data_IF_872748284391
#
_entry.id   IF_872748284391
#
_cell.length_a   1.000
_cell.length_b   1.000
_cell.length_c   1.000
_cell.angle_alpha   90.00
_cell.angle_beta   90.00
_cell.angle_gamma   90.00
#
_symmetry.space_group_name_H-M   'P 1'
#
loop_
_entity.id
_entity.type
_entity.pdbx_description
1 polymer ?
#
# COMPACT_ATOMS: atom_id res chain seq x y z
N UNK A 1 60.03 -60.53 -18.67
CA UNK A 1 59.95 -59.19 -18.84
C UNK A 1 58.27 -58.79 -18.50
N UNK A 2 57.68 -59.04 -17.86
CA UNK A 2 56.03 -58.63 -17.52
C UNK A 2 56.04 -57.63 -16.32
N UNK A 3 55.14 -56.52 -16.84
CA UNK A 3 55.26 -55.73 -15.66
C UNK A 3 53.68 -55.43 -15.16
N UNK A 4 53.28 -55.78 -14.12
CA UNK A 4 52.32 -55.56 -13.69
C UNK A 4 52.43 -54.22 -13.09
N UNK A 5 51.23 -53.17 -13.85
CA UNK A 5 51.24 -52.14 -12.91
C UNK A 5 49.41 -51.73 -12.83
N UNK A 6 48.99 -52.03 -11.85
CA UNK A 6 47.29 -51.19 -11.93
C UNK A 6 47.88 -50.12 -10.31
N UNK A 7 47.49 -49.01 -11.20
CA UNK A 7 47.26 -48.35 -10.18
C UNK A 7 46.05 -47.14 -10.97
N UNK A 8 44.95 -46.95 -10.63
CA UNK A 8 43.71 -46.12 -10.19
C UNK A 8 43.72 -45.05 -10.30
N UNK A 9 43.08 -44.20 -11.78
CA UNK A 9 42.85 -43.07 -12.41
C UNK A 9 41.85 -42.65 -11.54
N UNK A 10 41.15 -42.23 -10.30
CA UNK A 10 40.13 -41.49 -9.59
C UNK A 10 39.57 -40.40 -10.92
N UNK A 11 38.08 -40.32 -10.83
CA UNK A 11 37.28 -39.31 -11.25
C UNK A 11 37.38 -38.03 -11.25
N UNK A 12 38.05 -37.04 -11.71
CA UNK A 12 37.79 -35.54 -11.56
C UNK A 12 36.69 -34.77 -11.86
N UNK A 13 35.92 -34.55 -10.14
CA UNK A 13 34.87 -34.13 -9.96
C UNK A 13 35.42 -32.01 -10.28
N UNK A 14 34.13 -31.58 -10.81
CA UNK A 14 34.43 -30.16 -11.16
C UNK A 14 34.11 -29.34 -9.81
N UNK A 15 35.01 -27.72 -9.93
CA UNK A 15 34.86 -27.19 -8.41
C UNK A 15 33.54 -26.57 -8.88
N UNK A 16 32.46 -26.28 -8.78
CA UNK A 16 31.31 -25.36 -8.95
C UNK A 16 30.95 -25.60 -6.82
N UNK A 17 31.36 -24.44 -6.13
CA UNK A 17 31.10 -24.32 -4.90
C UNK A 17 30.37 -23.12 -5.27
N UNK A 18 28.52 -23.61 -5.54
CA UNK A 18 27.66 -22.43 -5.26
C UNK A 18 27.36 -21.80 -4.11
N UNK A 19 27.81 -20.88 -3.57
CA UNK A 19 27.85 -19.87 -2.45
C UNK A 19 26.49 -19.78 -3.23
N UNK A 20 25.06 -20.31 -2.44
CA UNK A 20 24.33 -19.41 -2.71
C UNK A 20 24.07 -18.39 -1.27
N UNK A 21 24.61 -17.37 -1.67
CA UNK A 21 24.10 -16.57 -0.80
C UNK A 21 23.01 -16.49 -0.34
N UNK A 22 22.70 -16.75 1.26
CA UNK A 22 21.52 -16.76 1.65
C UNK A 22 21.13 -15.33 2.21
N UNK A 23 20.05 -14.82 1.04
CA UNK A 23 19.77 -13.32 1.38
C UNK A 23 19.16 -13.05 2.51
N UNK A 24 19.62 -12.55 3.54
CA UNK A 24 19.28 -12.04 4.69
C UNK A 24 17.75 -11.38 4.31
N UNK A 25 16.66 -11.94 4.67
CA UNK A 25 15.66 -11.36 4.79
C UNK A 25 15.42 -10.62 5.77
N UNK A 26 16.18 -9.70 5.92
CA UNK A 26 15.70 -8.62 6.94
C UNK A 26 14.42 -8.14 6.94
N UNK A 27 13.70 -8.68 8.39
CA UNK A 27 12.61 -8.81 8.79
C UNK A 27 12.65 -7.19 9.48
N UNK A 28 12.04 -6.11 8.31
CA UNK A 28 12.17 -4.87 8.81
C UNK A 28 10.44 -4.88 9.88
N UNK A 29 11.14 -5.02 10.61
CA UNK A 29 9.61 -4.43 11.72
C UNK A 29 9.20 -2.98 11.59
N UNK A 30 8.55 -2.34 11.48
CA UNK A 30 7.72 -1.57 12.26
C UNK A 30 7.28 -0.25 10.86
N UNK A 31 8.47 -0.41 9.56
CA UNK A 31 7.73 0.50 8.92
C UNK A 31 6.39 0.24 7.56
N UNK A 32 5.43 0.70 7.56
CA UNK A 32 4.30 0.62 6.47
C UNK A 32 5.20 -0.24 5.13
N UNK A 33 5.33 -1.18 5.04
CA UNK A 33 5.20 -1.93 3.41
C UNK A 33 4.44 -1.50 2.53
N UNK A 34 3.85 -0.39 2.96
CA UNK A 34 2.41 0.04 1.63
C UNK A 34 2.67 0.87 0.94
N UNK A 35 3.75 1.75 0.87
CA UNK A 35 3.89 2.42 -0.71
C UNK A 35 4.77 1.86 -1.94
N UNK A 36 4.12 0.53 -2.13
CA UNK A 36 4.80 0.20 -3.29
C UNK A 36 3.85 0.96 -4.44
N UNK A 37 4.85 1.50 -5.22
CA UNK A 37 4.52 2.52 -6.41
C UNK A 37 3.74 1.34 -7.73
N UNK A 38 2.61 1.20 -8.18
CA UNK A 38 2.01 0.48 -8.93
C UNK A 38 1.84 1.83 -10.41
N UNK A 39 1.41 1.00 -11.66
CA UNK A 39 0.37 2.10 -12.26
C UNK A 39 -1.02 2.06 -12.57
N UNK A 40 -1.77 1.69 -13.16
CA UNK A 40 -2.72 1.87 -13.46
C UNK A 40 -3.48 0.58 -13.15
N UNK A 41 -5.10 0.56 -12.19
CA UNK A 41 -5.60 -0.02 -11.47
C UNK A 41 -6.20 -1.13 -12.62
N UNK A 42 -6.35 -2.50 -12.23
CA UNK A 42 -7.17 -3.32 -13.15
C UNK A 42 -8.48 -3.85 -11.92
N UNK A 43 -9.96 -3.99 -12.55
CA UNK A 43 -10.65 -4.84 -11.52
C UNK A 43 -12.01 -4.26 -12.38
N UNK A 44 -13.57 -4.75 -12.17
CA UNK A 44 -14.23 -4.59 -12.79
C UNK A 44 -15.09 -3.29 -11.99
N UNK A 45 -15.47 -2.06 -12.75
CA UNK A 45 -16.32 -0.85 -12.21
C UNK A 45 -17.58 -1.00 -11.47
N UNK A 46 -17.37 -0.15 -10.02
CA UNK A 46 -18.72 -0.48 -9.34
C UNK A 46 -19.08 0.93 -9.29
N UNK A 47 -20.17 0.96 -8.41
CA UNK A 47 -20.38 1.96 -8.44
C UNK A 47 -19.72 2.49 -6.71
N UNK A 48 -20.22 3.54 -6.59
CA UNK A 48 -19.73 3.82 -4.78
C UNK A 48 -20.90 3.21 -4.44
N UNK A 49 -21.30 2.48 -2.92
CA UNK A 49 -21.59 1.84 -2.43
C UNK A 49 -22.07 3.30 -1.14
N UNK A 50 -23.06 3.44 -0.76
CA UNK A 50 -24.16 4.22 0.71
C UNK A 50 -23.30 4.41 1.55
N UNK A 51 -23.04 2.97 2.11
CA UNK A 51 -21.81 2.78 3.00
C UNK A 51 -20.76 1.68 3.06
N UNK A 52 -19.74 1.95 3.38
CA UNK A 52 -18.30 1.26 2.85
C UNK A 52 -17.84 0.35 4.57
N UNK A 53 -18.60 -0.23 5.41
CA UNK A 53 -18.27 -0.88 6.38
C UNK A 53 -17.25 -2.06 5.95
N UNK A 54 -18.27 -2.84 4.56
CA UNK A 54 -17.31 -3.88 4.28
C UNK A 54 -15.22 -3.68 4.14
N UNK A 55 -15.06 -2.47 4.22
CA UNK A 55 -13.53 -2.21 4.29
C UNK A 55 -13.22 -2.31 5.66
N UNK A 56 -13.84 -2.42 6.30
CA UNK A 56 -13.39 -2.89 7.89
C UNK A 56 -12.81 -4.21 7.94
N UNK A 57 -13.23 -5.12 7.49
CA UNK A 57 -12.47 -6.19 6.85
C UNK A 57 -11.13 -6.29 6.46
N UNK A 58 -10.78 -5.14 6.01
CA UNK A 58 -9.89 -4.99 5.28
C UNK A 58 -8.52 -4.50 5.76
N UNK A 59 -7.64 -4.49 5.75
CA UNK A 59 -6.58 -3.60 6.82
C UNK A 59 -6.10 -2.18 5.14
N UNK A 60 -5.91 -3.00 3.88
CA UNK A 60 -5.24 -1.71 2.79
C UNK A 60 -6.02 -1.94 1.85
N UNK A 61 -5.90 -0.89 0.79
CA UNK A 61 -6.93 -0.73 -0.33
C UNK A 61 -5.52 -0.51 -1.37
N UNK A 62 -5.83 -0.74 -2.51
CA UNK A 62 -5.15 0.52 -3.54
C UNK A 62 -5.52 1.81 -3.85
N UNK A 63 -5.28 2.71 -4.21
CA UNK A 63 -5.25 3.77 -4.51
C UNK A 63 -4.57 4.29 -5.44
N UNK A 64 -5.04 4.79 -6.72
CA UNK A 64 -4.71 5.55 -8.06
C UNK A 64 -5.15 6.86 -8.14
N UNK A 65 -4.29 7.60 -8.47
CA UNK A 65 -4.57 9.16 -8.63
C UNK A 65 -3.49 9.45 -9.72
N UNK A 66 -3.37 10.50 -10.25
CA UNK A 66 -2.97 10.89 -11.82
C UNK A 66 -3.75 10.43 -13.29
N UNK A 67 -4.94 10.91 -13.19
CA UNK A 67 -5.18 10.28 -14.11
C UNK A 67 -4.72 9.59 -15.97
N UNK A 68 -3.79 11.09 -16.16
CA UNK A 68 -2.92 10.76 -17.07
C UNK A 68 -1.45 10.20 -17.43
N UNK A 69 -1.13 9.71 -16.07
CA UNK A 69 -0.16 8.97 -15.75
C UNK A 69 -0.25 8.28 -14.53
N UNK A 70 -1.27 6.97 -14.48
CA UNK A 70 -1.38 6.30 -13.43
C UNK A 70 -0.46 5.97 -12.58
N UNK A 71 -0.71 6.99 -11.45
CA UNK A 71 -0.07 6.20 -10.48
C UNK A 71 -0.79 5.75 -9.33
N UNK A 72 -0.52 4.60 -8.71
CA UNK A 72 -0.80 3.88 -7.51
C UNK A 72 -0.20 3.07 -6.29
N UNK A 73 -1.44 3.26 -5.29
CA UNK A 73 0.07 2.75 -3.80
C UNK A 73 -1.09 1.97 -3.37
N UNK A 74 -0.43 0.89 -2.40
CA UNK A 74 -1.65 0.23 -1.49
C UNK A 74 -1.41 1.43 0.36
N UNK A 75 -2.26 0.98 0.31
CA UNK A 75 -2.31 2.47 1.80
C UNK A 75 -3.32 2.15 2.65
N UNK A 76 -3.82 2.51 3.86
CA UNK A 76 -4.39 2.02 4.99
C UNK A 76 -5.47 2.85 4.71
N UNK A 77 -7.42 2.22 5.15
CA UNK A 77 -8.18 2.96 4.96
C UNK A 77 -9.31 2.65 6.29
N UNK A 78 -9.55 3.87 6.47
CA UNK A 78 -10.85 3.99 7.44
C UNK A 78 -12.56 4.23 6.72
N UNK A 79 -13.15 4.06 6.96
CA UNK A 79 -14.64 3.57 6.93
C UNK A 79 -15.36 4.67 7.88
N UNK A 80 -16.19 5.44 7.39
CA UNK A 80 -17.30 6.40 8.27
C UNK A 80 -18.66 6.38 7.60
N UNK A 81 -19.40 5.28 7.61
CA UNK A 81 -21.03 5.53 6.71
C UNK A 81 -20.69 5.28 5.15
N UNK A 82 -20.82 6.72 4.65
CA UNK A 82 -20.78 7.15 3.31
C UNK A 82 -19.43 7.50 2.94
N UNK A 83 -18.56 7.68 3.76
CA UNK A 83 -16.81 7.98 3.15
C UNK A 83 -16.06 7.36 3.92
N UNK A 84 -15.20 7.00 2.95
CA UNK A 84 -13.35 6.34 3.25
C UNK A 84 -12.69 7.78 3.17
N UNK A 85 -11.77 7.40 4.32
CA UNK A 85 -10.54 8.58 4.56
C UNK A 85 -9.17 7.32 4.51
N UNK A 86 -8.54 8.71 3.82
CA UNK A 86 -6.47 8.16 2.89
C UNK A 86 -5.99 9.21 4.04
N UNK A 87 -5.01 8.50 4.64
CA UNK A 87 -4.37 9.58 5.60
C UNK A 87 -2.18 9.53 5.14
N UNK A 88 -2.10 10.37 5.16
CA UNK A 88 -0.86 10.95 5.22
C UNK A 88 -0.32 11.56 6.22
N UNK A 89 0.47 11.17 6.84
CA UNK A 89 0.99 12.01 8.25
C UNK A 89 1.26 13.11 7.63
N UNK A 90 2.56 13.98 8.21
CA UNK A 90 3.71 14.85 7.60
C UNK A 90 4.19 14.96 6.96
N UNK A 91 4.68 14.13 5.99
CA UNK A 91 5.34 13.75 4.54
C UNK A 91 4.23 13.76 3.33
N UNK A 92 4.63 15.09 2.29
CA UNK A 92 3.54 14.96 1.40
C UNK A 92 4.29 14.19 0.45
N UNK A 93 3.32 13.09 0.24
CA UNK A 93 3.73 11.74 -0.68
C UNK A 93 3.01 11.95 -2.18
N UNK A 94 3.79 11.37 -3.08
CA UNK A 94 3.86 11.88 -4.42
C UNK A 94 2.09 11.50 -4.36
N UNK A 95 0.90 10.32 -4.40
CA UNK A 95 -0.33 10.41 -4.53
C UNK A 95 -1.17 11.57 -3.90
N UNK A 96 -0.36 12.36 -2.65
CA UNK A 96 -0.87 13.67 -2.18
C UNK A 96 -0.78 14.84 -2.76
N UNK A 97 0.20 14.42 -3.53
CA UNK A 97 0.63 15.72 -4.53
C UNK A 97 -0.12 15.63 -5.80
N UNK A 98 -0.81 14.37 -6.03
CA UNK A 98 -1.21 14.15 -7.35
C UNK A 98 -3.04 14.72 -7.08
N UNK A 99 -3.53 14.09 -5.98
CA UNK A 99 -4.53 14.44 -4.84
C UNK A 99 -5.16 15.87 -4.98
N UNK A 100 -4.01 16.77 -4.47
CA UNK A 100 -4.07 18.48 -4.71
C UNK A 100 -4.18 18.48 -5.86
N UNK A 101 -3.61 18.59 -6.88
CA UNK A 101 -3.31 19.15 -8.43
C UNK A 101 -4.74 18.34 -9.12
N UNK A 102 -5.07 16.97 -9.32
CA UNK A 102 -6.21 16.32 -9.27
C UNK A 102 -7.09 15.68 -8.47
N UNK A 103 -8.31 15.89 -8.24
CA UNK A 103 -8.85 15.12 -6.89
C UNK A 103 -9.71 14.02 -7.39
N UNK A 104 -9.74 13.89 -8.91
CA UNK A 104 -10.02 12.67 -9.63
C UNK A 104 -9.16 11.22 -9.07
N UNK A 105 -10.18 10.47 -8.78
CA UNK A 105 -9.17 8.90 -7.85
C UNK A 105 -9.66 7.61 -8.47
N UNK A 106 -8.72 6.76 -8.21
CA UNK A 106 -9.87 5.53 -8.75
C UNK A 106 -9.84 4.76 -7.51
N UNK A 107 -9.85 3.96 -6.87
CA UNK A 107 -9.94 3.13 -5.72
C UNK A 107 -10.33 1.64 -6.08
N UNK A 108 -8.81 0.65 -5.53
CA UNK A 108 -9.49 -0.62 -5.48
C UNK A 108 -9.78 -1.40 -4.58
N UNK A 109 -10.56 -2.20 -4.23
CA UNK A 109 -11.46 -3.12 -3.28
C UNK A 109 -11.69 -4.57 -3.42
N UNK A 110 -10.38 -5.12 -3.21
CA UNK A 110 -10.78 -6.48 -3.95
C UNK A 110 -10.35 -6.50 -5.63
N UNK A 111 -11.50 -6.72 -6.43
CA UNK A 111 -11.66 -6.95 -7.71
C UNK A 111 -12.66 -5.57 -8.45
N UNK A 112 -13.02 -5.04 -7.30
CA UNK A 112 -14.13 -3.93 -7.32
C UNK A 112 -13.56 -2.40 -7.47
N UNK A 113 -13.58 -1.69 -8.63
CA UNK A 113 -12.50 -0.22 -8.55
C UNK A 113 -14.43 1.01 -9.08
N UNK A 114 -13.71 1.56 -7.69
CA UNK A 114 -14.85 2.84 -8.10
C UNK A 114 -14.03 3.96 -8.33
N UNK A 115 -14.57 5.02 -9.06
CA UNK A 115 -14.11 6.19 -9.44
C UNK A 115 -14.47 7.65 -8.02
N UNK A 116 -14.17 8.10 -7.55
CA UNK A 116 -14.28 9.04 -6.56
C UNK A 116 -13.59 10.14 -6.62
N UNK A 117 -13.78 11.22 -5.52
CA UNK A 117 -13.31 12.57 -5.70
C UNK A 117 -12.66 12.47 -4.29
N UNK A 118 -11.65 12.52 -4.13
CA UNK A 118 -10.96 13.22 -2.74
C UNK A 118 -10.91 14.70 -2.69
N UNK A 119 -11.29 14.92 -0.98
CA UNK A 119 -11.23 16.20 -0.46
C UNK A 119 -10.61 16.11 0.78
N UNK A 120 -10.01 17.15 0.79
CA UNK A 120 -9.11 17.85 1.53
C UNK A 120 -9.99 17.98 2.60
N UNK A 121 -9.67 17.03 3.84
CA UNK A 121 -10.38 17.48 5.55
C UNK A 121 -9.55 18.99 5.86
N UNK A 122 -10.41 19.60 6.32
CA UNK A 122 -9.53 21.09 6.78
C UNK A 122 -10.08 20.91 8.68
N UNK A 123 -11.33 20.36 8.97
CA UNK A 123 -11.28 20.49 10.04
C UNK A 123 -11.21 19.44 11.29
N UNK A 124 -10.71 20.37 11.98
CA UNK A 124 -9.74 19.60 13.30
C UNK A 124 -11.30 18.19 13.97
N UNK A 125 -12.23 18.94 14.08
CA UNK A 125 -13.03 17.86 14.75
C UNK A 125 -13.65 16.60 13.59
N UNK A 126 -13.17 16.72 12.27
CA UNK A 126 -13.44 15.68 11.01
C UNK A 126 -12.52 14.77 11.58
N UNK A 127 -11.07 15.17 11.68
CA UNK A 127 -10.10 14.77 11.99
C UNK A 127 -10.10 13.65 12.87
N UNK A 128 -10.28 14.48 14.31
CA UNK A 128 -10.62 13.56 15.52
C UNK A 128 -11.14 12.30 15.64
N UNK A 129 -12.36 12.50 14.45
CA UNK A 129 -13.88 11.66 14.50
C UNK A 129 -12.78 10.47 13.40
N UNK A 130 -11.98 10.64 12.30
CA UNK A 130 -11.20 9.67 11.90
C UNK A 130 -9.82 9.29 12.66
N UNK A 131 -9.28 9.94 14.08
CA UNK A 131 -8.33 9.36 14.82
C UNK A 131 -9.12 8.54 15.61
N UNK A 132 -9.95 8.26 16.15
CA UNK A 132 -10.75 7.80 17.26
C UNK A 132 -11.14 5.94 16.53
N UNK A 133 -11.78 6.29 15.38
CA UNK A 133 -11.98 5.53 14.07
C UNK A 133 -10.54 4.35 13.62
N UNK A 134 -9.24 5.36 13.26
CA UNK A 134 -8.34 4.85 13.35
C UNK A 134 -7.27 3.94 13.90
N UNK A 135 -7.93 4.63 15.36
CA UNK A 135 -7.28 3.77 16.58
C UNK A 135 -8.03 2.33 17.15
N UNK A 136 -9.56 2.55 17.21
CA UNK A 136 -10.57 1.42 17.12
C UNK A 136 -9.94 0.30 15.95
N UNK A 137 -9.41 0.52 14.62
CA UNK A 137 -9.19 -0.60 13.67
C UNK A 137 -7.57 -0.54 13.55
N UNK A 138 -7.15 -0.06 14.21
CA UNK A 138 -5.47 -0.28 14.04
C UNK A 138 -4.56 -0.54 15.10
N UNK A 139 -5.53 -0.31 16.44
CA UNK A 139 -4.76 -0.26 18.17
C UNK A 139 -3.68 0.98 17.74
N UNK A 140 -3.73 1.45 17.35
CA UNK A 140 -2.72 2.84 17.30
C UNK A 140 -3.41 4.25 16.57
N UNK A 141 -2.95 5.21 17.03
CA UNK A 141 -3.40 6.46 16.56
C UNK A 141 -2.70 6.66 15.16
N UNK A 142 -3.33 7.77 14.28
CA UNK A 142 -2.69 8.27 12.86
C UNK A 142 -1.43 8.88 13.36
N UNK A 143 -0.45 9.08 12.78
CA UNK A 143 0.85 10.08 12.89
C UNK A 143 0.28 11.43 13.05
N UNK A 144 0.71 11.96 13.50
CA UNK A 144 0.21 13.95 13.60
C UNK A 144 -1.29 13.76 13.65
N UNK A 145 -1.50 14.02 15.00
CA UNK A 145 -3.25 14.49 14.92
C UNK A 145 -3.90 15.36 14.73
N UNK A 146 -3.22 16.45 14.36
CA UNK A 146 -3.31 17.79 14.11
C UNK A 146 -3.74 17.91 12.51
N UNK A 147 -4.85 18.71 11.80
CA UNK A 147 -5.21 18.38 10.62
C UNK A 147 -4.28 19.88 9.92
N UNK A 148 -3.69 20.75 10.32
CA UNK A 148 -2.77 21.33 9.70
C UNK A 148 -1.18 20.45 9.62
N UNK A 149 -1.20 19.76 10.11
CA UNK A 149 -0.10 19.13 10.44
C UNK A 149 0.15 17.53 9.62
N UNK A 150 -1.53 17.08 9.24
CA UNK A 150 -1.50 15.88 8.14
C UNK A 150 -2.03 16.38 7.13
N UNK A 151 -1.93 15.42 6.40
CA UNK A 151 -2.59 14.85 4.86
C UNK A 151 -3.87 13.79 4.99
N UNK A 152 -4.69 14.20 5.71
CA UNK A 152 -6.32 13.73 5.11
C UNK A 152 -7.18 14.17 4.32
N UNK A 153 -7.60 12.61 3.77
CA UNK A 153 -8.59 13.07 2.72
C UNK A 153 -9.45 12.09 2.70
N UNK A 154 -10.95 12.80 2.79
CA UNK A 154 -12.11 11.88 2.86
C UNK A 154 -12.53 11.72 1.30
N UNK A 155 -12.69 10.54 1.05
CA UNK A 155 -13.32 10.18 -0.33
C UNK A 155 -14.52 9.94 -0.49
N UNK A 156 -15.50 10.51 -1.70
CA UNK A 156 -16.76 10.82 -2.17
C UNK A 156 -17.13 10.27 -3.17
N UNK A 157 -18.22 9.55 -3.81
CA UNK A 157 -18.60 9.43 -4.97
C UNK A 157 -18.91 10.61 -5.70
N UNK A 158 -18.83 10.51 -6.82
CA UNK A 158 -18.19 11.97 -7.93
C UNK A 158 -19.65 12.39 -8.46
#
# INVERSE_FOLDING_TARGET
MVTETALHSRPRRPPFRVLFGFGLLAVVCGSPFVLLPGGALDGAPAAAPDDWSFTDSVKTIQLETNPSDPYSVNIWVIAEGKHLYVHAGANRATWVEHMENDPSVRLRVHDSIYELVAERVEEQAEFDRFSEAYEKKYSRRPRNGDVGEAYLFRLAAR
#
